data_IF_865855341878
#
_entry.id   IF_865855341878
#
_cell.length_a   1.000
_cell.length_b   1.000
_cell.length_c   1.000
_cell.angle_alpha   90.00
_cell.angle_beta   90.00
_cell.angle_gamma   90.00
#
_symmetry.space_group_name_H-M   'P 1'
#
loop_
_entity.id
_entity.type
_entity.pdbx_description
1 polymer ?
#
# COMPACT_ATOMS: atom_id res chain seq x y z
N UNK A 1 11.21 -18.98 1.99
CA UNK A 1 9.90 -18.69 2.73
C UNK A 1 10.50 -18.76 4.17
N UNK A 2 9.93 -17.94 4.80
CA UNK A 2 10.75 -18.25 6.26
C UNK A 2 9.96 -19.38 6.97
N UNK A 3 10.48 -20.01 7.68
CA UNK A 3 10.15 -20.83 8.81
C UNK A 3 8.60 -20.77 9.47
N UNK A 4 9.32 -19.85 9.78
CA UNK A 4 8.35 -19.02 11.30
C UNK A 4 7.12 -18.32 10.76
N UNK A 5 5.75 -18.17 11.50
CA UNK A 5 4.41 -18.02 11.05
C UNK A 5 4.70 -15.90 11.43
N UNK A 6 3.83 -15.34 10.46
CA UNK A 6 4.09 -13.91 10.48
C UNK A 6 4.46 -13.24 12.00
N UNK A 7 4.13 -13.18 12.94
CA UNK A 7 4.26 -12.48 13.95
C UNK A 7 5.38 -12.96 14.29
N UNK A 8 6.20 -13.74 14.12
CA UNK A 8 8.03 -14.08 14.50
C UNK A 8 8.53 -13.41 13.55
N UNK A 9 8.42 -13.44 12.13
CA UNK A 9 9.04 -12.73 11.15
C UNK A 9 8.48 -11.41 11.31
N UNK A 10 7.61 -10.37 11.81
CA UNK A 10 7.53 -9.46 12.22
C UNK A 10 8.77 -8.39 13.79
N UNK A 11 9.21 -9.59 14.11
CA UNK A 11 10.26 -9.44 15.32
C UNK A 11 11.68 -9.89 14.55
N UNK A 12 11.90 -10.86 14.24
CA UNK A 12 13.09 -12.06 13.52
C UNK A 12 13.66 -11.73 12.13
N UNK A 13 12.92 -11.37 10.91
CA UNK A 13 12.87 -11.09 9.96
C UNK A 13 13.63 -9.88 9.51
N UNK A 14 14.59 -9.64 8.60
CA UNK A 14 14.97 -8.67 7.93
C UNK A 14 16.75 -8.38 8.83
N UNK A 15 16.95 -8.21 9.97
CA UNK A 15 18.21 -8.09 10.48
C UNK A 15 18.47 -9.70 11.06
N UNK A 16 19.88 -9.93 11.65
CA UNK A 16 20.38 -11.15 12.13
C UNK A 16 21.46 -10.60 12.90
N UNK A 17 21.16 -10.34 13.86
CA UNK A 17 22.79 -9.57 14.49
C UNK A 17 24.22 -10.97 14.73
N UNK A 18 25.22 -10.37 14.66
CA UNK A 18 26.05 -11.45 14.62
C UNK A 18 26.67 -10.97 16.31
N UNK A 19 27.41 -11.73 16.70
CA UNK A 19 28.08 -12.12 17.97
C UNK A 19 28.99 -10.98 18.31
N UNK A 20 28.54 -10.13 19.34
CA UNK A 20 28.33 -8.81 19.94
C UNK A 20 27.98 -7.44 19.07
N UNK A 21 27.23 -7.55 18.13
CA UNK A 21 26.53 -6.66 17.58
C UNK A 21 25.50 -6.37 17.71
N UNK A 22 24.80 -5.15 17.65
CA UNK A 22 23.56 -4.31 18.52
C UNK A 22 22.17 -5.71 18.11
N UNK A 23 22.01 -5.68 19.42
CA UNK A 23 20.49 -6.70 19.05
C UNK A 23 19.25 -5.85 18.08
N UNK A 24 18.95 -4.80 18.58
CA UNK A 24 18.53 -4.04 17.66
C UNK A 24 19.02 -3.40 15.97
N UNK A 25 18.01 -3.00 15.06
CA UNK A 25 18.63 -2.89 13.50
C UNK A 25 19.32 -1.30 13.98
N UNK A 26 21.06 -1.12 13.60
CA UNK A 26 21.30 -0.22 13.81
C UNK A 26 21.25 1.08 12.67
N UNK A 27 20.80 2.08 12.92
CA UNK A 27 20.64 3.73 12.39
C UNK A 27 21.80 3.95 11.56
N UNK A 28 22.06 3.66 9.96
CA UNK A 28 23.26 3.82 8.88
C UNK A 28 23.05 5.32 8.77
N UNK A 29 23.04 6.67 9.71
CA UNK A 29 23.15 8.26 9.00
C UNK A 29 23.90 8.26 8.47
N UNK A 30 24.39 7.98 7.07
CA UNK A 30 25.63 8.35 5.94
C UNK A 30 25.05 7.99 4.69
N UNK A 31 25.35 9.77 4.21
CA UNK A 31 25.18 9.52 2.57
C UNK A 31 25.91 8.94 1.67
N UNK A 32 27.22 8.61 2.35
CA UNK A 32 27.97 7.64 1.56
C UNK A 32 28.86 6.87 2.38
N UNK A 33 29.34 5.55 1.74
CA UNK A 33 30.79 4.39 2.34
C UNK A 33 32.12 4.61 1.70
N UNK A 34 32.87 4.33 3.16
CA UNK A 34 34.21 4.13 2.35
C UNK A 34 35.09 3.03 1.67
N UNK A 35 35.76 2.81 0.64
CA UNK A 35 36.38 1.28 -0.29
C UNK A 35 37.56 1.84 0.02
N UNK A 36 38.57 0.78 0.25
CA UNK A 36 39.90 0.47 -0.02
C UNK A 36 40.70 1.27 -1.24
N UNK A 37 39.96 0.85 -2.48
CA UNK A 37 40.34 1.05 -3.63
C UNK A 37 38.82 1.12 -4.68
N UNK A 38 39.54 2.00 -6.20
CA UNK A 38 38.56 2.15 -6.29
C UNK A 38 37.91 1.52 -7.59
N UNK A 39 38.55 0.29 -7.52
CA UNK A 39 38.09 -0.93 -8.56
C UNK A 39 37.07 -1.33 -7.46
N UNK A 40 37.48 -1.91 -6.27
CA UNK A 40 36.24 -2.42 -5.60
C UNK A 40 34.67 -1.46 -5.22
N UNK A 41 34.86 0.01 -5.23
CA UNK A 41 34.07 0.85 -5.83
C UNK A 41 32.94 0.74 -6.99
N UNK A 42 33.68 0.51 -8.29
CA UNK A 42 33.70 0.18 -9.79
C UNK A 42 32.41 -0.69 -9.69
N UNK A 43 32.82 -1.74 -9.36
CA UNK A 43 32.27 -3.13 -9.43
C UNK A 43 30.57 -3.05 -8.61
N UNK A 44 30.46 -2.49 -7.80
CA UNK A 44 28.97 -1.85 -7.07
C UNK A 44 28.11 -1.12 -8.01
N UNK A 45 28.83 -0.12 -8.85
CA UNK A 45 28.64 0.79 -10.17
C UNK A 45 28.17 0.20 -11.03
N UNK A 46 29.15 -1.24 -11.23
CA UNK A 46 28.70 -2.15 -12.48
C UNK A 46 27.66 -3.28 -12.01
N UNK A 47 27.05 -3.22 -10.81
CA UNK A 47 26.33 -3.93 -10.23
C UNK A 47 26.90 -5.58 -10.37
N UNK A 48 28.32 -5.87 -10.48
CA UNK A 48 29.29 -6.94 -10.17
C UNK A 48 29.25 -7.27 -8.94
N UNK A 49 29.08 -6.20 -8.08
CA UNK A 49 29.23 -6.51 -6.37
C UNK A 49 27.74 -6.43 -5.57
N UNK A 50 28.17 -6.74 -4.41
CA UNK A 50 27.02 -6.33 -3.64
C UNK A 50 27.62 -5.44 -2.64
N UNK A 51 27.08 -4.68 -2.19
CA UNK A 51 27.48 -3.56 -1.07
C UNK A 51 26.54 -2.05 -1.37
N UNK A 52 27.32 -0.82 -0.66
CA UNK A 52 26.94 0.14 -0.41
C UNK A 52 27.87 1.41 -0.97
N UNK A 53 27.36 2.43 -1.38
CA UNK A 53 27.95 3.47 -1.45
C UNK A 53 27.47 4.72 -1.57
N UNK A 54 26.14 4.42 -2.06
CA UNK A 54 25.66 6.37 -1.84
C UNK A 54 24.25 5.86 -1.28
N UNK A 55 23.74 6.30 -0.12
CA UNK A 55 22.61 6.39 0.64
C UNK A 55 20.60 6.72 -0.11
N UNK A 56 21.24 7.43 -1.30
CA UNK A 56 19.88 7.53 -2.64
C UNK A 56 19.52 6.06 -3.06
N UNK A 57 20.47 5.50 -3.12
CA UNK A 57 20.06 3.95 -3.80
C UNK A 57 20.00 3.18 -2.66
N UNK A 58 21.04 2.68 -2.03
CA UNK A 58 20.92 2.15 -0.95
C UNK A 58 21.46 1.92 0.37
N UNK A 59 21.20 1.58 1.54
CA UNK A 59 21.09 1.98 2.51
C UNK A 59 20.99 0.54 4.11
N UNK A 60 22.04 0.05 4.25
CA UNK A 60 21.93 -1.14 5.59
C UNK A 60 20.42 -1.02 6.39
N UNK A 61 19.96 0.42 6.84
CA UNK A 61 19.12 0.12 7.80
C UNK A 61 17.74 -0.14 6.79
N UNK A 62 17.61 1.04 5.59
CA UNK A 62 16.67 0.74 4.75
C UNK A 62 16.36 -0.67 4.40
N UNK A 63 17.35 -1.33 3.78
CA UNK A 63 17.21 -2.59 2.97
C UNK A 63 17.26 -4.10 4.00
N UNK A 64 17.27 -3.87 4.97
CA UNK A 64 17.02 -4.71 6.17
C UNK A 64 15.33 -4.52 6.54
N UNK A 65 15.13 -3.14 6.91
CA UNK A 65 13.41 -3.11 6.59
C UNK A 65 12.78 -3.70 5.65
N UNK A 66 13.46 -3.18 4.52
CA UNK A 66 12.81 -3.95 3.06
C UNK A 66 12.75 -5.56 3.32
N UNK A 67 13.81 -5.94 3.34
CA UNK A 67 13.81 -7.19 3.82
C UNK A 67 12.57 -8.18 4.73
N UNK A 68 12.42 -7.38 5.99
CA UNK A 68 11.66 -7.78 6.76
C UNK A 68 9.93 -7.58 5.86
N UNK A 69 9.72 -6.75 5.19
CA UNK A 69 8.44 -6.65 4.29
C UNK A 69 8.04 -7.52 3.48
N UNK A 70 9.21 -7.75 2.62
CA UNK A 70 9.34 -8.86 1.82
C UNK A 70 9.13 -10.35 2.13
N UNK A 71 9.82 -10.30 3.61
CA UNK A 71 8.95 -12.00 4.02
C UNK A 71 7.89 -11.95 4.84
N UNK A 72 7.27 -10.65 5.38
CA UNK A 72 5.77 -10.73 5.30
C UNK A 72 4.92 -11.03 4.28
N UNK A 73 5.16 -10.16 3.49
CA UNK A 73 4.45 -10.79 2.16
C UNK A 73 4.42 -11.69 1.05
N UNK A 74 5.94 -12.46 1.38
CA UNK A 74 5.97 -13.52 1.18
C UNK A 74 6.54 -13.33 -0.52
N UNK A 75 7.49 -12.49 -1.10
CA UNK A 75 8.21 -11.92 -1.81
C UNK A 75 9.65 -12.73 -1.31
N UNK A 76 10.48 -12.60 -2.74
CA UNK A 76 11.51 -12.50 -2.93
C UNK A 76 12.33 -11.28 -3.01
N UNK A 77 11.84 -9.99 -3.59
CA UNK A 77 13.07 -8.91 -3.62
C UNK A 77 11.86 -7.77 -3.14
N UNK A 78 12.38 -6.74 -2.18
CA UNK A 78 11.32 -5.76 -2.05
C UNK A 78 12.63 -4.27 -1.98
N UNK A 79 12.11 -2.86 -1.80
CA UNK A 79 12.65 -2.13 -1.82
C UNK A 79 12.04 -1.01 -0.93
N UNK A 80 12.36 0.01 0.00
CA UNK A 80 11.36 1.60 0.55
C UNK A 80 12.07 2.34 -0.50
N UNK A 81 10.46 2.93 -0.25
CA UNK A 81 10.45 4.60 -1.11
C UNK A 81 9.79 5.41 0.40
N UNK A 82 10.26 7.07 0.06
CA UNK A 82 9.80 8.02 1.15
C UNK A 82 8.13 8.04 1.09
N UNK A 83 7.97 7.21 0.30
CA UNK A 83 6.08 7.05 0.41
C UNK A 83 5.71 6.58 0.05
N UNK A 84 3.82 6.03 -0.07
CA UNK A 84 3.23 5.03 -0.55
C UNK A 84 2.94 5.62 -2.03
N UNK A 85 2.82 6.76 -2.57
CA UNK A 85 2.74 7.19 -3.58
C UNK A 85 3.87 7.17 -4.30
N UNK A 86 5.14 7.18 -3.98
CA UNK A 86 6.64 6.60 -4.51
C UNK A 86 6.53 5.19 -4.79
N UNK A 87 5.88 4.26 -3.87
CA UNK A 87 5.74 3.12 -4.32
C UNK A 87 4.85 2.63 -5.23
N UNK A 88 3.61 3.75 -5.71
CA UNK A 88 2.72 3.21 -6.65
C UNK A 88 3.27 3.78 -7.91
N UNK A 89 4.57 5.08 -7.89
CA UNK A 89 4.07 5.28 -9.36
C UNK A 89 5.53 4.97 -9.06
N UNK A 90 6.44 4.13 -8.71
CA UNK A 90 7.77 3.36 -9.30
C UNK A 90 7.18 2.30 -9.81
N UNK A 91 6.17 1.02 -8.73
CA UNK A 91 5.35 0.42 -9.31
C UNK A 91 5.67 0.62 -10.72
N UNK A 92 4.57 1.19 -10.83
CA UNK A 92 4.10 1.49 -12.89
C UNK A 92 5.38 1.98 -13.72
N UNK A 93 6.28 2.74 -13.18
CA UNK A 93 6.60 3.75 -14.21
C UNK A 93 7.98 2.52 -14.18
N UNK A 94 8.01 1.64 -13.18
CA UNK A 94 9.48 0.25 -13.91
C UNK A 94 8.98 -0.01 -15.21
N UNK A 95 7.79 -0.56 -15.46
CA UNK A 95 7.16 -0.96 -16.39
C UNK A 95 6.64 -0.91 -17.92
N UNK A 96 6.50 0.71 -17.77
CA UNK A 96 4.83 1.02 -18.22
C UNK A 96 6.01 2.59 -18.57
N UNK A 97 5.89 3.15 -19.94
CA UNK A 97 6.55 4.50 -20.52
C UNK A 97 5.36 4.89 -21.11
N UNK A 98 5.99 5.90 -21.88
CA UNK A 98 5.18 7.22 -22.96
C UNK A 98 4.43 5.97 -23.98
N UNK A 99 3.42 5.97 -24.61
CA UNK A 99 3.03 5.45 -25.24
C UNK A 99 1.95 3.78 -24.30
N UNK A 100 2.36 3.56 -23.64
CA UNK A 100 1.92 2.36 -22.35
C UNK A 100 0.34 2.78 -22.16
N UNK A 101 -0.21 2.04 -21.79
CA UNK A 101 -1.47 1.60 -21.00
C UNK A 101 -1.90 0.77 -19.47
N UNK A 102 -2.29 0.97 -18.82
CA UNK A 102 -2.54 0.64 -17.32
C UNK A 102 -3.76 0.50 -17.26
N UNK A 103 -4.49 -1.18 -16.75
CA UNK A 103 -5.86 -1.19 -16.01
C UNK A 103 -6.03 -0.76 -14.82
N UNK A 104 -6.78 -0.14 -14.11
CA UNK A 104 -6.94 0.43 -12.88
C UNK A 104 -7.98 -0.02 -12.27
N UNK A 105 -8.56 -0.05 -11.19
CA UNK A 105 -10.00 -0.29 -10.25
C UNK A 105 -10.26 1.70 -10.13
N UNK A 106 -11.09 1.53 -10.50
CA UNK A 106 -11.40 2.76 -9.97
C UNK A 106 -11.62 3.39 -8.46
N UNK A 107 -11.93 1.98 -7.57
CA UNK A 107 -12.33 2.21 -6.56
C UNK A 107 -10.29 2.05 -5.69
N UNK A 108 -9.84 3.26 -5.71
CA UNK A 108 -8.46 3.59 -5.41
C UNK A 108 -8.27 4.61 -4.16
N UNK A 109 -7.32 4.78 -3.47
CA UNK A 109 -6.41 5.85 -2.67
C UNK A 109 -6.86 7.09 -3.98
N UNK A 110 -7.71 8.33 -3.38
CA UNK A 110 -7.71 9.63 -4.08
C UNK A 110 -6.41 10.07 -4.75
N UNK A 111 -5.41 9.88 -3.85
CA UNK A 111 -4.28 10.47 -4.17
C UNK A 111 -3.87 9.53 -5.68
N UNK A 112 -3.76 8.07 -5.28
CA UNK A 112 -3.44 7.15 -6.39
C UNK A 112 -4.30 7.85 -7.68
N UNK A 113 -5.66 7.78 -7.31
CA UNK A 113 -6.25 7.78 -8.77
C UNK A 113 -5.64 9.38 -9.25
N UNK A 114 -5.40 10.11 -8.48
CA UNK A 114 -5.04 11.49 -9.22
C UNK A 114 -3.49 11.30 -9.99
N UNK A 115 -2.84 10.79 -9.70
CA UNK A 115 -1.69 10.49 -9.58
C UNK A 115 -1.43 9.80 -10.75
N UNK A 116 -2.68 8.66 -11.47
CA UNK A 116 -2.99 8.04 -12.76
C UNK A 116 -3.73 8.55 -13.55
N UNK A 117 -4.72 9.14 -13.50
CA UNK A 117 -5.83 10.27 -14.26
C UNK A 117 -5.06 11.17 -14.58
N UNK A 118 -4.19 12.18 -13.76
CA UNK A 118 -3.94 13.26 -14.62
C UNK A 118 -2.47 13.61 -14.14
N UNK A 119 -1.59 12.87 -13.69
CA UNK A 119 -0.01 13.24 -13.50
C UNK A 119 0.92 12.52 -14.89
N UNK A 120 0.69 11.03 -14.69
CA UNK A 120 1.29 9.80 -15.46
C UNK A 120 0.17 9.81 -16.83
N UNK A 121 -0.55 10.49 -17.15
CA UNK A 121 -1.10 10.77 -18.17
C UNK A 121 -0.36 11.44 -18.86
N UNK A 122 0.12 12.77 -18.13
CA UNK A 122 0.97 14.13 -18.86
C UNK A 122 2.49 13.39 -19.45
N UNK A 123 2.74 12.24 -18.59
CA UNK A 123 4.42 11.52 -18.77
C UNK A 123 3.62 10.54 -20.06
N UNK A 124 2.31 10.39 -20.54
CA UNK A 124 2.19 9.83 -21.64
C UNK A 124 1.57 8.48 -21.60
N UNK A 125 1.28 7.95 -20.44
CA UNK A 125 0.74 6.86 -20.14
C UNK A 125 -0.40 7.02 -19.94
N UNK A 126 -1.35 6.20 -20.32
CA UNK A 126 -3.06 5.98 -20.41
C UNK A 126 -3.20 5.05 -19.14
N UNK A 127 -4.38 5.54 -18.47
CA UNK A 127 -4.95 4.89 -17.92
C UNK A 127 -6.72 4.60 -18.13
N UNK A 128 -7.00 3.21 -18.03
CA UNK A 128 -8.29 2.78 -18.10
C UNK A 128 -9.41 2.52 -16.69
N UNK A 129 -10.01 3.44 -16.17
CA UNK A 129 -10.32 2.58 -14.87
C UNK A 129 -11.58 1.94 -15.15
N UNK A 130 -11.73 0.53 -14.11
CA UNK A 130 -13.20 -0.38 -13.80
C UNK A 130 -13.39 0.33 -12.82
N UNK A 131 -15.10 -0.20 -12.73
CA UNK A 131 -15.62 -0.28 -11.61
C UNK A 131 -15.09 -1.57 -10.37
N UNK A 132 -15.10 -1.34 -9.34
CA UNK A 132 -15.28 -2.26 -8.40
C UNK A 132 -15.89 -3.37 -8.60
N UNK A 133 -16.89 -3.49 -8.81
CA UNK A 133 -17.81 -4.95 -9.15
C UNK A 133 -18.15 -5.17 -10.67
N UNK A 134 -16.75 -4.83 -11.86
CA UNK A 134 -17.22 -4.89 -13.42
C UNK A 134 -17.05 -6.22 -13.37
N UNK A 135 -17.48 -6.92 -14.27
CA UNK A 135 -17.77 -8.23 -14.12
C UNK A 135 -16.73 -8.47 -15.18
N UNK A 136 -16.10 -9.92 -15.52
CA UNK A 136 -15.22 -10.38 -15.73
C UNK A 136 -14.89 -9.74 -17.49
N UNK A 137 -15.90 -9.69 -18.34
CA UNK A 137 -15.73 -9.24 -19.64
C UNK A 137 -15.66 -7.53 -20.05
N UNK A 138 -16.36 -6.85 -18.55
CA UNK A 138 -16.28 -5.22 -18.71
C UNK A 138 -14.15 -5.05 -18.22
N UNK A 139 -13.70 -6.29 -17.45
CA UNK A 139 -12.41 -5.94 -17.26
C UNK A 139 -11.72 -6.60 -18.51
N UNK A 140 -11.79 -7.54 -19.42
CA UNK A 140 -11.39 -7.95 -20.40
C UNK A 140 -11.17 -6.92 -21.25
N UNK A 141 -12.50 -6.05 -21.45
CA UNK A 141 -12.76 -5.50 -22.78
C UNK A 141 -11.87 -3.72 -21.95
N UNK A 142 -11.33 -3.41 -21.29
CA UNK A 142 -10.59 -2.44 -20.61
C UNK A 142 -8.90 -2.75 -21.39
N UNK A 143 -8.40 -3.64 -21.54
CA UNK A 143 -7.18 -4.66 -22.66
C UNK A 143 -6.66 -3.93 -23.27
N UNK A 144 -5.77 -3.04 -23.81
CA UNK A 144 -5.56 -2.53 -25.25
C UNK A 144 -4.06 -3.72 -25.16
N UNK A 145 -3.58 -3.55 -26.96
CA UNK A 145 -2.41 -4.23 -27.13
C UNK A 145 -0.99 -3.62 -25.96
N UNK A 146 -1.21 -2.39 -25.65
CA UNK A 146 0.14 -1.64 -25.11
C UNK A 146 -0.16 -2.25 -23.45
N UNK A 147 -1.34 -2.93 -23.00
CA UNK A 147 -1.33 -2.69 -21.70
C UNK A 147 -0.08 -3.24 -21.16
N UNK A 148 0.30 -2.81 -19.72
CA UNK A 148 1.48 -2.85 -19.17
C UNK A 148 1.09 -3.86 -17.57
N UNK A 149 -0.19 -3.18 -16.86
CA UNK A 149 -0.18 -3.63 -15.66
C UNK A 149 -1.78 -3.65 -15.63
N UNK A 150 -1.94 -4.47 -14.52
CA UNK A 150 -2.92 -4.12 -13.77
C UNK A 150 -3.22 -3.59 -12.16
N UNK A 151 -3.55 -2.76 -11.98
CA UNK A 151 -3.67 -1.84 -10.88
C UNK A 151 -4.73 -2.04 -9.83
N UNK A 152 -4.77 -2.24 -8.82
CA UNK A 152 -5.77 -1.96 -7.37
C UNK A 152 -5.51 -1.94 -5.51
N UNK A 153 -6.43 -1.96 -5.17
CA UNK A 153 -6.00 -2.11 -3.42
C UNK A 153 -6.66 -2.91 -2.75
N UNK A 154 -6.27 -3.60 -1.85
CA UNK A 154 -6.98 -4.95 -1.60
C UNK A 154 -8.25 -4.10 -1.07
N UNK A 155 -8.38 -3.21 -0.08
CA UNK A 155 -9.48 -2.41 0.98
C UNK A 155 -9.26 -1.17 0.08
N UNK A 156 -10.19 -0.24 -0.45
CA UNK A 156 -10.14 1.24 -0.91
C UNK A 156 -10.25 1.88 0.02
N UNK A 157 -9.47 3.27 -0.22
CA UNK A 157 -10.04 4.17 0.55
C UNK A 157 -10.83 5.16 0.04
N UNK A 158 -11.68 5.96 0.40
CA UNK A 158 -12.69 5.84 1.59
C UNK A 158 -13.72 4.57 1.34
N UNK A 159 -14.12 4.03 0.59
CA UNK A 159 -15.02 3.48 -0.19
C UNK A 159 -14.99 1.93 0.24
N UNK A 160 -14.36 1.76 1.16
CA UNK A 160 -14.23 0.30 1.60
C UNK A 160 -14.52 -1.17 1.01
N UNK A 161 -14.61 -0.80 -0.55
CA UNK A 161 -14.60 -1.71 -1.41
C UNK A 161 -13.60 -3.06 -1.46
N UNK A 162 -14.06 -4.13 -1.09
CA UNK A 162 -12.55 -5.32 -1.64
C UNK A 162 -12.24 -5.74 -2.88
N UNK A 163 -11.06 -5.65 -3.52
CA UNK A 163 -10.82 -5.97 -4.73
C UNK A 163 -10.98 -7.53 -4.54
N UNK A 164 -11.82 -7.95 -6.04
CA UNK A 164 -11.68 -9.50 -5.90
C UNK A 164 -10.58 -9.64 -7.14
N UNK A 165 -9.32 -9.95 -5.82
CA UNK A 165 -7.74 -9.98 -6.58
C UNK A 165 -7.55 -11.58 -7.48
N UNK A 166 -8.29 -12.72 -7.31
CA UNK A 166 -8.31 -13.72 -8.43
C UNK A 166 -8.91 -13.10 -9.29
N UNK A 167 -9.80 -12.61 -9.30
CA UNK A 167 -10.17 -12.48 -10.97
C UNK A 167 -9.58 -11.42 -11.45
N UNK A 168 -9.14 -10.20 -10.61
CA UNK A 168 -8.16 -9.30 -11.42
C UNK A 168 -6.89 -9.69 -11.92
N UNK A 169 -6.15 -10.54 -11.18
CA UNK A 169 -4.74 -11.80 -11.61
C UNK A 169 -5.16 -12.58 -12.82
N UNK A 170 -6.18 -13.24 -12.72
CA UNK A 170 -6.42 -13.76 -14.09
C UNK A 170 -6.78 -13.18 -15.25
N UNK A 171 -7.31 -12.16 -15.56
CA UNK A 171 -7.59 -11.09 -16.53
C UNK A 171 -6.47 -10.53 -16.56
N UNK A 172 -5.65 -10.05 -16.11
CA UNK A 172 -4.37 -9.83 -16.14
C UNK A 172 -2.96 -10.60 -16.88
N UNK A 173 -3.34 -11.94 -16.15
CA UNK A 173 -2.37 -13.01 -16.50
C UNK A 173 -2.55 -13.63 -17.90
N UNK A 174 -3.74 -13.67 -18.14
CA UNK A 174 -4.55 -13.95 -19.64
C UNK A 174 -4.16 -12.68 -20.70
N UNK A 175 -3.70 -11.64 -20.08
CA UNK A 175 -3.32 -10.80 -21.09
C UNK A 175 -2.00 -10.23 -21.41
N UNK A 176 -1.39 -11.27 -20.18
CA UNK A 176 0.69 -11.58 -20.38
C UNK A 176 0.80 -10.32 -19.46
N UNK A 177 0.38 -10.09 -18.26
CA UNK A 177 0.44 -8.27 -17.66
C UNK A 177 0.70 -9.01 -16.43
N UNK A 178 1.76 -8.32 -14.92
CA UNK A 178 1.24 -8.61 -13.94
C UNK A 178 0.04 -7.64 -13.28
N UNK A 179 0.01 -8.08 -12.45
CA UNK A 179 -1.25 -7.25 -11.54
C UNK A 179 -0.60 -6.95 -10.10
N UNK A 180 -0.89 -5.47 -10.01
CA UNK A 180 0.11 -4.60 -8.68
C UNK A 180 -0.78 -4.41 -8.16
N UNK A 181 -1.23 -4.67 -6.46
CA UNK A 181 -1.93 -4.48 -5.57
C UNK A 181 -1.32 -3.84 -4.45
N UNK A 182 -1.68 -2.66 -4.05
CA UNK A 182 -1.40 -1.52 -2.70
C UNK A 182 -2.37 -2.59 -1.83
N UNK A 183 -1.57 -2.93 -0.71
CA UNK A 183 -2.10 -3.53 0.58
C UNK A 183 -2.13 -3.33 1.48
N UNK A 184 -1.92 -2.29 1.58
CA UNK A 184 -1.89 -0.63 2.54
C UNK A 184 -2.28 -0.73 4.00
N UNK A 185 -4.02 -1.49 3.79
CA UNK A 185 -4.92 -1.79 5.24
C UNK A 185 -5.10 -2.72 6.06
N UNK A 186 -5.00 -4.02 4.94
CA UNK A 186 -5.09 -5.11 5.56
C UNK A 186 -3.80 -6.00 6.03
N UNK A 187 -2.24 -5.42 5.41
CA UNK A 187 -1.53 -5.19 5.93
C UNK A 187 -0.73 -6.75 5.62
N UNK A 188 0.00 -7.28 5.35
CA UNK A 188 0.54 -8.88 5.41
C UNK A 188 0.23 -9.77 6.55
N UNK A 189 -0.54 -9.33 7.51
CA UNK A 189 -1.20 -9.69 8.88
C UNK A 189 -2.53 -10.63 8.25
N UNK A 190 -3.17 -9.66 7.68
CA UNK A 190 -4.93 -9.93 7.01
C UNK A 190 -4.56 -10.17 6.27
N UNK A 191 -3.54 -10.04 4.96
CA UNK A 191 -3.85 -10.49 3.33
C UNK A 191 -2.46 -10.79 2.73
N UNK A 192 -2.34 -11.66 2.02
CA UNK A 192 -0.84 -11.80 1.49
C UNK A 192 -1.51 -11.69 -0.17
N UNK A 193 -1.70 -10.56 -0.77
CA UNK A 193 -2.16 -10.63 -2.03
C UNK A 193 -1.54 -12.21 -2.72
N UNK A 194 -0.08 -12.06 -2.69
CA UNK A 194 0.50 -13.14 -3.65
C UNK A 194 -0.16 -14.66 -3.65
N UNK A 195 -0.73 -14.99 -2.95
CA UNK A 195 -1.53 -16.15 -2.05
C UNK A 195 -2.55 -16.28 -3.14
N UNK A 196 -2.99 -15.09 -3.89
CA UNK A 196 -3.80 -15.13 -4.65
C UNK A 196 -3.90 -14.72 -6.26
N UNK A 197 -2.66 -14.67 -6.43
CA UNK A 197 -2.71 -14.14 -7.81
C UNK A 197 -1.71 -13.02 -8.01
N UNK A 198 -1.41 -11.87 -7.46
CA UNK A 198 -1.01 -10.88 -7.61
C UNK A 198 0.37 -10.80 -7.33
N UNK A 199 1.29 -9.85 -8.14
CA UNK A 199 2.48 -10.12 -8.62
C UNK A 199 3.74 -9.31 -7.96
N UNK A 200 2.87 -8.21 -7.73
CA UNK A 200 3.74 -6.90 -7.16
C UNK A 200 2.25 -6.42 -5.72
N UNK A 201 3.34 -6.13 -4.77
CA UNK A 201 2.10 -5.40 -3.96
C UNK A 201 3.09 -4.27 -3.55
N UNK A 202 2.59 -3.50 -3.73
CA UNK A 202 2.86 -1.80 -2.55
C UNK A 202 1.93 -1.65 -1.26
N UNK A 203 3.00 -0.81 -0.96
CA UNK A 203 2.60 -0.13 0.88
C UNK A 203 2.57 1.29 1.05
N UNK A 204 2.11 1.56 1.45
CA UNK A 204 2.36 3.00 2.32
C UNK A 204 2.94 2.54 3.57
N UNK A 205 4.02 2.58 3.76
CA UNK A 205 4.07 2.17 5.52
C UNK A 205 3.95 3.27 6.36
N UNK A 206 3.27 4.44 6.07
CA UNK A 206 3.06 5.73 6.47
C UNK A 206 1.77 5.20 7.65
N UNK A 207 0.98 4.07 7.07
CA UNK A 207 -0.24 3.52 7.81
C UNK A 207 0.08 2.56 9.31
N UNK A 208 -0.16 1.14 8.61
CA UNK A 208 -0.74 0.11 10.14
C UNK A 208 1.38 0.30 10.40
N UNK A 209 1.86 -0.04 9.38
CA UNK A 209 3.41 -0.29 9.28
C UNK A 209 4.54 0.47 10.53
N UNK A 210 4.05 1.78 10.48
CA UNK A 210 4.27 2.83 11.05
C UNK A 210 3.70 2.86 12.72
N UNK A 211 2.28 3.01 12.29
CA UNK A 211 1.15 3.32 13.71
C UNK A 211 1.35 4.18 14.31
N UNK A 212 2.09 4.79 13.88
CA UNK A 212 2.29 5.61 15.30
C UNK A 212 2.00 7.45 14.75
N UNK A 213 1.78 7.50 13.27
CA UNK A 213 2.05 8.85 12.68
C UNK A 213 3.33 9.53 12.69
N UNK A 214 4.78 8.59 12.81
CA UNK A 214 5.66 9.24 13.20
C UNK A 214 6.45 9.25 11.51
N UNK A 215 6.57 8.68 10.60
CA UNK A 215 7.46 8.23 9.41
C UNK A 215 6.04 8.32 8.37
N UNK A 216 6.42 9.21 7.55
CA UNK A 216 6.23 8.59 5.80
C UNK A 216 6.88 8.06 5.31
N UNK A 217 6.26 7.04 4.76
CA UNK A 217 7.43 5.80 3.84
C UNK A 217 6.51 4.93 2.82
N UNK A 218 7.11 4.20 2.08
CA UNK A 218 6.45 3.24 0.88
C UNK A 218 7.39 1.83 0.84
N UNK A 219 6.73 0.86 0.55
CA UNK A 219 7.34 -0.47 0.32
C UNK A 219 6.85 -1.06 -1.35
N UNK A 220 7.86 -1.68 -1.93
CA UNK A 220 7.27 -2.38 -3.00
C UNK A 220 7.86 -3.74 -2.85
N UNK A 221 7.20 -4.80 -3.02
CA UNK A 221 7.47 -6.08 -2.96
C UNK A 221 7.22 -6.76 -4.24
N UNK A 222 8.23 -7.64 -4.69
CA UNK A 222 8.17 -8.63 -5.93
C UNK A 222 7.83 -9.92 -5.51
N UNK A 223 6.75 -10.74 -5.82
CA UNK A 223 6.91 -12.19 -5.61
C UNK A 223 7.72 -13.12 -6.34
N UNK A 224 8.32 -12.41 -7.13
CA UNK A 224 9.27 -13.44 -8.22
C UNK A 224 8.70 -14.52 -9.11
N UNK A 225 7.01 -14.42 -9.24
CA UNK A 225 6.63 -15.33 -10.05
C UNK A 225 6.14 -14.86 -11.36
N UNK A 226 6.02 -13.58 -11.87
CA UNK A 226 5.51 -13.10 -13.03
C UNK A 226 6.64 -13.01 -14.12
N UNK A 227 6.72 -14.33 -15.21
CA UNK A 227 7.48 -14.37 -16.33
C UNK A 227 7.68 -13.51 -17.02
N UNK A 228 8.94 -12.74 -16.85
CA UNK A 228 8.94 -11.42 -17.78
C UNK A 228 9.89 -11.65 -19.33
N UNK A 229 10.88 -13.02 -19.53
CA UNK A 229 10.80 -13.47 -20.31
C UNK A 229 9.78 -14.15 -21.28
N UNK A 230 8.82 -14.29 -20.55
CA UNK A 230 7.60 -15.25 -21.61
C UNK A 230 6.72 -13.95 -22.41
N UNK A 231 6.86 -12.89 -21.62
CA UNK A 231 6.40 -11.58 -22.76
C UNK A 231 7.00 -10.63 -22.55
N UNK A 232 8.39 -10.90 -23.04
CA UNK A 232 9.76 -9.95 -23.55
C UNK A 232 9.21 -8.95 -24.34
N UNK A 233 8.49 -9.08 -25.36
CA UNK A 233 8.44 -8.00 -26.13
C UNK A 233 7.64 -6.65 -25.37
N UNK A 234 6.78 -7.30 -24.23
CA UNK A 234 6.34 -6.07 -23.15
C UNK A 234 6.98 -5.72 -22.56
N UNK A 235 8.04 -5.87 -22.31
CA UNK A 235 8.95 -5.51 -21.03
C UNK A 235 10.31 -5.40 -21.35
N UNK A 236 10.55 -4.83 -22.68
CA UNK A 236 11.83 -4.72 -22.55
C UNK A 236 12.98 -4.13 -21.94
N UNK A 237 12.61 -3.49 -20.92
CA UNK A 237 13.32 -2.60 -20.15
C UNK A 237 13.48 -3.70 -19.05
N UNK A 238 13.27 -4.86 -18.91
CA UNK A 238 13.89 -6.01 -18.16
C UNK A 238 14.39 -6.86 -19.02
N UNK A 239 14.12 -7.27 -20.30
CA UNK A 239 14.44 -7.98 -21.08
C UNK A 239 15.31 -8.21 -22.05
N UNK A 240 16.23 -6.81 -22.24
CA UNK A 240 16.96 -6.39 -23.02
C UNK A 240 17.58 -5.39 -22.78
N UNK A 241 19.33 -5.69 -23.40
CA UNK A 241 20.57 -4.65 -22.50
C UNK A 241 19.88 -3.52 -22.57
N UNK A 242 20.06 -3.00 -21.30
CA UNK A 242 20.38 -1.48 -20.34
C UNK A 242 21.20 -0.79 -20.94
N UNK A 243 21.04 0.66 -21.50
CA UNK A 243 22.22 2.28 -22.13
C UNK A 243 22.71 2.31 -20.76
N UNK A 244 21.86 2.41 -19.37
CA UNK A 244 22.56 2.59 -18.67
C UNK A 244 23.33 1.89 -17.73
N UNK A 245 23.41 0.73 -17.48
CA UNK A 245 24.39 -0.37 -17.15
C UNK A 245 25.09 -1.54 -18.21
N UNK A 246 26.29 -0.94 -19.13
CA UNK A 246 26.83 -1.20 -19.73
C UNK A 246 26.17 -2.38 -20.51
N UNK A 247 24.74 -2.60 -20.98
CA UNK A 247 24.35 -3.17 -21.56
C UNK A 247 23.94 -4.55 -20.85
N UNK A 248 23.67 -4.83 -19.20
CA UNK A 248 23.37 -5.42 -18.76
C UNK A 248 21.72 -6.05 -19.37
N UNK A 249 21.11 -6.75 -18.97
CA UNK A 249 20.12 -7.49 -18.86
C UNK A 249 19.57 -7.88 -17.72
N UNK A 250 18.52 -7.58 -16.87
CA UNK A 250 18.43 -7.42 -15.67
C UNK A 250 17.42 -8.66 -15.98
N UNK A 251 16.94 -9.78 -16.25
CA UNK A 251 16.06 -10.81 -15.96
C UNK A 251 17.54 -11.90 -16.34
N UNK A 252 18.42 -12.12 -16.87
CA UNK A 252 19.24 -12.65 -17.09
C UNK A 252 21.28 -12.91 -15.88
N UNK A 253 20.95 -11.41 -15.22
CA UNK A 253 21.99 -11.26 -14.39
C UNK A 253 21.17 -11.40 -13.35
N UNK A 254 19.98 -10.84 -12.94
CA UNK A 254 19.05 -11.11 -11.49
C UNK A 254 18.25 -12.03 -11.26
N UNK A 255 17.83 -12.72 -12.33
CA UNK A 255 16.74 -13.81 -12.71
C UNK A 255 15.58 -13.36 -12.28
N UNK A 256 14.14 -14.06 -12.55
CA UNK A 256 12.80 -13.22 -12.36
C UNK A 256 12.51 -12.51 -10.38
N UNK A 257 13.24 -13.66 -10.06
CA UNK A 257 12.97 -12.62 -8.59
C UNK A 257 13.58 -11.98 -8.22
N UNK A 258 14.98 -11.10 -8.70
CA UNK A 258 15.41 -9.96 -8.88
C UNK A 258 15.64 -8.77 -9.81
N UNK A 259 15.01 -8.95 -10.91
CA UNK A 259 15.43 -7.97 -12.02
C UNK A 259 14.44 -6.76 -12.00
N UNK A 260 13.27 -7.28 -11.30
CA UNK A 260 12.15 -5.84 -11.20
C UNK A 260 12.72 -4.98 -10.25
N UNK A 261 12.95 -5.55 -9.07
CA UNK A 261 13.13 -4.31 -7.83
C UNK A 261 14.71 -3.90 -8.14
N UNK A 262 15.79 -4.74 -8.74
CA UNK A 262 17.09 -4.55 -8.90
C UNK A 262 16.95 -3.28 -10.09
N UNK A 263 16.18 -3.09 -11.10
CA UNK A 263 15.95 -2.06 -12.12
C UNK A 263 15.49 -0.91 -11.12
N UNK A 264 14.39 -0.98 -10.43
CA UNK A 264 13.43 0.05 -9.52
C UNK A 264 14.32 0.73 -8.74
N UNK A 265 15.09 -0.32 -8.08
CA UNK A 265 16.30 1.03 -7.73
C UNK A 265 17.70 1.28 -8.17
N UNK A 266 18.33 0.66 -9.37
CA UNK A 266 19.23 0.59 -9.91
C UNK A 266 18.83 2.23 -11.30
N UNK A 267 17.65 2.94 -11.20
CA UNK A 267 17.14 3.06 -12.56
C UNK A 267 16.35 4.40 -11.71
N UNK A 268 15.03 3.89 -11.07
CA UNK A 268 14.25 4.96 -10.51
C UNK A 268 14.49 5.79 -9.58
N UNK A 269 15.04 4.70 -8.23
CA UNK A 269 15.65 5.17 -6.90
C UNK A 269 17.07 6.14 -7.27
N UNK A 270 18.11 5.49 -8.40
CA UNK A 270 19.19 6.75 -8.72
C UNK A 270 18.86 8.05 -9.19
N UNK A 271 17.82 8.22 -10.39
CA UNK A 271 17.15 8.99 -10.98
C UNK A 271 16.06 10.01 -10.34
N UNK A 272 15.18 9.55 -10.12
CA UNK A 272 14.56 10.27 -9.27
C UNK A 272 14.48 10.33 -7.33
N UNK A 273 14.68 9.67 -6.94
CA UNK A 273 15.43 9.85 -5.55
C UNK A 273 14.54 10.10 -4.49
N UNK A 274 13.27 8.70 -4.61
CA UNK A 274 12.66 9.10 -3.62
C UNK A 274 12.82 7.87 -2.45
N UNK A 275 13.82 8.52 -1.98
CA UNK A 275 14.79 7.36 -1.07
C UNK A 275 14.05 7.46 0.76
N UNK A 276 13.84 6.72 1.65
CA UNK A 276 13.27 6.85 2.83
C UNK A 276 14.73 7.46 3.53
N UNK A 277 14.77 8.24 4.57
CA UNK A 277 15.30 8.31 5.79
C UNK A 277 15.60 7.13 6.74
N UNK A 278 16.95 6.90 6.83
CA UNK A 278 17.08 5.60 7.49
C UNK A 278 16.61 5.96 8.80
N UNK A 279 16.39 7.23 9.42
CA UNK A 279 15.86 7.58 10.63
C UNK A 279 14.15 6.46 10.53
N UNK A 280 13.17 7.15 9.33
CA UNK A 280 12.20 6.88 9.46
C UNK A 280 11.79 5.05 9.24
N UNK A 281 12.93 4.30 8.42
CA UNK A 281 13.09 3.72 8.31
C UNK A 281 13.08 2.34 9.64
N UNK A 282 13.87 3.46 10.44
CA UNK A 282 13.88 2.55 11.79
C UNK A 282 12.52 2.80 12.93
N UNK A 283 11.95 3.93 12.66
CA UNK A 283 10.50 4.04 12.79
C UNK A 283 9.45 3.14 12.59
N UNK A 284 9.42 3.11 11.33
CA UNK A 284 8.83 1.77 10.35
C UNK A 284 9.04 0.32 11.11
N UNK A 285 10.33 0.09 11.34
CA UNK A 285 10.85 -1.54 11.67
C UNK A 285 10.29 -1.46 12.92
N UNK A 286 10.49 -0.63 14.65
CA UNK A 286 9.74 -0.20 15.48
C UNK A 286 8.40 -0.76 15.62
N UNK A 287 7.46 -0.28 14.27
CA UNK A 287 6.44 -0.09 13.96
C UNK A 287 5.83 -1.86 13.87
N UNK A 288 6.61 -2.31 13.05
CA UNK A 288 6.34 -3.33 12.38
C UNK A 288 6.52 -4.63 13.59
N UNK A 289 7.74 -4.39 14.53
CA UNK A 289 7.85 -5.39 15.27
C UNK A 289 6.43 -5.82 16.27
N UNK A 290 5.38 -4.75 16.44
CA UNK A 290 3.76 -4.62 17.17
C UNK A 290 3.29 -4.85 16.57
N UNK A 291 3.23 -5.23 14.97
CA UNK A 291 2.20 -4.92 13.60
C UNK A 291 1.37 -5.70 14.32
N UNK A 292 1.23 -7.02 14.12
CA UNK A 292 0.05 -8.05 14.56
C UNK A 292 -0.69 -7.59 15.53
N UNK A 293 -0.31 -7.22 17.16
CA UNK A 293 -0.91 -7.21 18.09
C UNK A 293 -1.94 -5.57 17.87
N UNK A 294 -1.37 -4.74 17.44
CA UNK A 294 -1.87 -3.21 16.59
C UNK A 294 -3.17 -3.80 15.99
N UNK A 295 -2.90 -4.30 15.00
CA UNK A 295 -3.71 -4.60 13.49
C UNK A 295 -5.31 -5.63 13.82
N UNK A 296 -4.89 -6.79 14.80
CA UNK A 296 -5.63 -7.37 15.33
C UNK A 296 -6.73 -6.46 16.10
N UNK A 297 -6.14 -5.48 17.06
CA UNK A 297 -6.55 -4.65 18.27
C UNK A 297 -7.63 -3.56 17.39
N UNK A 298 -7.23 -3.01 16.29
CA UNK A 298 -7.71 -1.98 15.28
C UNK A 298 -8.79 -2.81 14.95
N UNK A 299 -8.83 -3.59 13.78
CA UNK A 299 -10.09 -4.74 13.63
C UNK A 299 -10.91 -4.85 14.27
N UNK A 300 -10.56 -5.58 16.24
CA UNK A 300 -11.90 -5.79 17.00
C UNK A 300 -12.18 -4.34 16.91
N UNK A 301 -11.52 -3.15 17.53
CA UNK A 301 -12.44 -1.97 17.76
C UNK A 301 -12.95 -1.70 16.73
N UNK A 302 -12.68 -1.52 15.80
CA UNK A 302 -13.22 -1.34 14.33
C UNK A 302 -14.71 -1.67 14.20
N UNK A 303 -14.66 -3.30 14.36
CA UNK A 303 -15.94 -4.23 14.49
C UNK A 303 -16.51 -3.39 15.53
N UNK A 304 -16.37 -3.55 16.45
CA UNK A 304 -17.46 -3.41 17.58
C UNK A 304 -17.91 -1.82 17.44
N UNK A 305 -17.34 -0.67 16.92
CA UNK A 305 -17.70 0.79 16.19
C UNK A 305 -19.14 0.63 15.09
N UNK A 306 -18.07 -0.37 14.29
CA UNK A 306 -19.30 -0.67 13.25
C UNK A 306 -20.76 -0.97 13.34
N UNK A 307 -20.33 -2.08 14.41
CA UNK A 307 -21.46 -2.78 15.23
C UNK A 307 -22.75 -2.03 15.98
N UNK A 308 -22.16 -1.16 16.77
CA UNK A 308 -22.49 0.19 17.57
C UNK A 308 -23.15 1.50 16.77
N UNK A 309 -22.41 1.32 14.94
CA UNK A 309 -23.40 2.44 14.53
C UNK A 309 -24.21 2.23 13.97
N UNK A 310 -23.94 0.82 13.52
CA UNK A 310 -25.04 0.21 12.76
C UNK A 310 -27.21 -0.14 13.09
N UNK A 311 -26.90 -0.38 14.50
CA UNK A 311 -27.98 0.01 15.93
C UNK A 311 -28.02 1.20 15.82
N UNK A 312 -27.54 1.91 15.55
CA UNK A 312 -27.78 3.51 15.86
C UNK A 312 -29.14 4.40 15.34
N UNK A 313 -30.05 4.93 16.09
CA UNK A 313 -31.32 5.37 15.29
C UNK A 313 -30.61 6.75 14.41
N UNK A 314 -29.31 7.78 14.81
CA UNK A 314 -29.04 8.67 14.20
C UNK A 314 -27.78 8.55 13.15
N UNK A 315 -28.13 7.31 12.94
CA UNK A 315 -26.96 6.54 11.85
C UNK A 315 -27.48 6.26 10.38
N UNK A 316 -27.05 6.95 9.82
CA UNK A 316 -28.25 6.70 8.09
C UNK A 316 -27.59 5.04 7.45
N UNK A 317 -26.65 5.31 7.36
CA UNK A 317 -25.69 3.96 6.79
C UNK A 317 -24.09 3.64 7.54
N UNK A 318 -24.10 2.39 7.25
CA UNK A 318 -22.54 2.06 7.89
C UNK A 318 -21.84 1.33 6.96
N UNK A 319 -21.16 1.59 6.24
CA UNK A 319 -19.89 0.59 5.51
C UNK A 319 -18.39 0.05 6.31
N UNK A 320 -18.97 -1.25 6.30
CA UNK A 320 -17.63 -1.76 7.02
C UNK A 320 -17.60 -3.50 6.58
N UNK A 321 -16.72 -3.98 5.45
CA UNK A 321 -16.09 -5.13 5.04
C UNK A 321 -16.43 -6.48 6.09
N UNK A 322 -16.25 -6.58 7.32
CA UNK A 322 -16.25 -7.17 8.37
C UNK A 322 -17.79 -7.39 9.20
N UNK A 323 -18.82 -6.04 8.47
CA UNK A 323 -20.02 -6.67 8.76
C UNK A 323 -21.34 -7.67 7.95
N UNK A 324 -21.61 -8.72 8.11
CA UNK A 324 -22.11 -9.53 7.33
C UNK A 324 -23.76 -9.26 6.27
N UNK A 325 -23.88 -8.08 6.47
CA UNK A 325 -24.98 -7.31 5.50
C UNK A 325 -23.85 -6.24 4.68
N UNK A 326 -22.73 -6.31 4.74
CA UNK A 326 -21.77 -5.75 3.68
C UNK A 326 -21.73 -6.13 1.94
N UNK A 327 -21.73 -6.02 1.28
CA UNK A 327 -21.68 -6.40 -0.25
C UNK A 327 -20.41 -7.14 -0.56
N UNK A 328 -19.73 -6.29 0.28
CA UNK A 328 -18.12 -7.48 0.10
C UNK A 328 -17.52 -8.36 0.86
N UNK A 329 -18.60 -8.52 2.19
CA UNK A 329 -18.45 -9.42 3.04
C UNK A 329 -17.85 -10.85 2.78
N UNK A 330 -18.04 -11.51 1.34
CA UNK A 330 -17.91 -12.78 1.16
C UNK A 330 -16.52 -12.57 0.52
N UNK A 331 -16.33 -11.45 0.20
CA UNK A 331 -14.38 -11.42 -0.56
C UNK A 331 -13.61 -10.95 0.69
N UNK A 332 -13.84 -10.52 1.89
CA UNK A 332 -13.62 -9.84 3.07
C UNK A 332 -13.15 -11.19 3.88
N UNK A 333 -14.40 -12.17 3.76
CA UNK A 333 -13.71 -13.42 4.64
C UNK A 333 -13.12 -14.58 3.58
N UNK A 334 -13.06 -14.42 2.49
CA UNK A 334 -12.12 -15.09 1.51
C UNK A 334 -10.71 -14.60 1.73
N UNK A 335 -10.48 -13.67 1.87
CA UNK A 335 -9.05 -13.30 1.49
C UNK A 335 -8.85 -12.41 3.08
N UNK A 336 -9.26 -12.34 3.71
CA UNK A 336 -9.09 -11.71 5.20
C UNK A 336 -10.01 -12.29 6.34
N UNK A 337 -9.82 -13.83 6.33
CA UNK A 337 -10.51 -14.39 7.35
C UNK A 337 -10.26 -14.17 8.95
N UNK A 338 -9.40 -13.43 9.47
CA UNK A 338 -9.01 -13.05 10.69
C UNK A 338 -9.45 -11.33 11.10
N UNK A 339 -9.38 -10.60 10.03
CA UNK A 339 -9.75 -9.38 10.07
C UNK A 339 -9.19 -8.75 9.19
N UNK A 340 -10.17 -7.31 8.77
CA UNK A 340 -10.31 -6.36 7.32
C UNK A 340 -9.39 -5.50 7.54
N UNK A 341 -9.60 -4.80 8.14
CA UNK A 341 -9.24 -3.48 8.64
C UNK A 341 -9.70 -2.49 9.90
N UNK A 342 -8.70 -1.50 10.15
CA UNK A 342 -9.31 -0.20 11.22
C UNK A 342 -9.96 0.67 10.82
N UNK A 343 -10.93 0.73 9.99
CA UNK A 343 -11.02 2.13 9.48
C UNK A 343 -12.82 1.76 9.36
N UNK A 344 -13.86 2.39 9.36
CA UNK A 344 -15.26 2.06 8.92
C UNK A 344 -15.38 3.70 8.22
N UNK A 345 -16.26 3.33 7.45
CA UNK A 345 -17.00 4.56 6.88
C UNK A 345 -19.04 4.69 7.39
N UNK A 346 -19.66 5.77 7.47
CA UNK A 346 -20.41 5.88 7.89
C UNK A 346 -21.35 7.07 7.55
N UNK A 347 -22.76 7.38 7.76
CA UNK A 347 -23.08 8.56 7.32
C UNK A 347 -24.07 8.99 8.59
N UNK A 348 -24.46 9.98 9.11
CA UNK A 348 -25.28 10.14 10.15
C UNK A 348 -26.69 11.07 9.39
N UNK A 349 -27.42 10.72 10.15
CA UNK A 349 -29.08 11.37 9.51
C UNK A 349 -28.49 12.70 9.85
N UNK A 350 -29.50 13.47 8.52
CA UNK A 350 -29.60 15.30 8.35
C UNK A 350 -27.84 15.74 7.56
N UNK A 351 -26.86 14.71 6.72
CA UNK A 351 -26.22 14.92 6.20
C UNK A 351 -25.28 15.70 6.48
N UNK A 352 -24.59 16.56 5.29
CA UNK A 352 -22.93 17.64 6.25
C UNK A 352 -23.28 18.14 7.46
N UNK A 353 -24.00 19.10 7.61
CA UNK A 353 -24.64 19.50 8.39
C UNK A 353 -24.42 18.96 9.92
N UNK A 354 -24.76 17.87 9.85
CA UNK A 354 -24.69 16.66 10.56
C UNK A 354 -23.78 16.54 11.19
N UNK A 355 -23.25 15.53 10.29
CA UNK A 355 -21.79 15.03 9.97
C UNK A 355 -20.62 15.88 10.51
N UNK A 356 -20.77 17.56 10.76
CA UNK A 356 -20.12 18.37 11.17
C UNK A 356 -20.22 18.68 12.41
N UNK A 357 -21.56 18.73 12.88
CA UNK A 357 -21.57 18.53 14.20
C UNK A 357 -21.14 17.13 15.13
N UNK A 358 -21.43 16.20 14.77
CA UNK A 358 -20.57 14.52 15.24
C UNK A 358 -19.23 15.07 15.38
N UNK A 359 -18.84 15.26 14.48
CA UNK A 359 -17.29 15.71 14.17
C UNK A 359 -17.00 16.67 15.12
N UNK A 360 -17.57 17.94 15.31
CA UNK A 360 -17.12 18.95 16.30
C UNK A 360 -17.57 18.00 17.77
N UNK A 361 -18.31 17.46 17.83
CA UNK A 361 -18.82 16.61 19.66
C UNK A 361 -17.82 15.63 20.61
N UNK A 362 -16.38 15.19 19.09
CA UNK A 362 -15.93 14.53 19.86
C UNK A 362 -14.53 14.69 20.27
N UNK A 363 -14.24 14.03 20.94
CA UNK A 363 -13.85 14.45 22.18
C UNK A 363 -11.90 13.30 22.91
N UNK A 364 -12.44 12.12 22.20
CA UNK A 364 -11.47 11.26 22.13
C UNK A 364 -10.71 11.33 20.83
N UNK A 365 -11.75 10.69 19.67
CA UNK A 365 -11.05 11.21 18.22
C UNK A 365 -10.41 12.08 17.75
N UNK A 366 -9.70 12.35 17.39
CA UNK A 366 -9.10 13.52 16.72
C UNK A 366 -9.26 13.76 15.16
N UNK A 367 -9.58 15.33 14.77
CA UNK A 367 -9.68 15.21 13.40
C UNK A 367 -8.40 15.45 12.91
N UNK A 368 -8.44 14.72 12.08
CA UNK A 368 -6.69 14.45 11.32
C UNK A 368 -6.96 14.01 9.60
N UNK A 369 -6.10 13.57 8.94
CA UNK A 369 -5.99 13.25 7.67
C UNK A 369 -5.53 11.97 7.42
N UNK A 370 -5.12 11.70 8.26
CA UNK A 370 -4.05 10.20 8.89
C UNK A 370 -5.39 9.24 8.63
N UNK A 371 -4.79 7.72 8.66
CA UNK A 371 -5.41 6.72 9.21
C UNK A 371 -4.70 5.72 9.50
N UNK A 372 -4.96 4.91 10.31
CA UNK A 372 -3.93 3.48 10.96
C UNK A 372 -3.20 3.79 12.11
N UNK A 373 -3.23 5.44 12.34
CA UNK A 373 -2.87 5.38 13.80
C UNK A 373 -3.08 4.72 15.14
N UNK A 374 -2.47 4.53 16.07
CA UNK A 374 -2.58 4.16 17.03
C UNK A 374 -4.16 4.90 17.79
N UNK A 375 -3.59 5.94 17.42
CA UNK A 375 -4.92 6.68 18.26
C UNK A 375 -6.19 7.11 17.56
N UNK A 376 -7.74 7.06 17.82
CA UNK A 376 -8.75 6.96 16.61
C UNK A 376 -8.69 8.08 16.28
N UNK A 377 -9.10 8.77 15.08
CA UNK A 377 -9.31 9.59 14.09
C UNK A 377 -10.18 9.67 12.93
N UNK A 378 -10.89 10.83 13.05
CA UNK A 378 -11.70 10.86 11.86
C UNK A 378 -11.86 12.08 10.32
N UNK A 379 -12.52 11.99 9.86
CA UNK A 379 -12.60 12.94 8.65
C UNK A 379 -13.66 13.05 7.87
N UNK A 380 -14.10 14.29 7.29
CA UNK A 380 -15.33 13.87 6.79
C UNK A 380 -14.56 14.53 5.48
N UNK A 381 -14.70 13.90 4.39
CA UNK A 381 -14.02 14.16 3.03
C UNK A 381 -15.13 15.55 2.54
N UNK A 382 -16.38 15.34 2.50
CA UNK A 382 -16.56 16.64 1.85
C UNK A 382 -16.41 18.04 1.99
N UNK A 383 -15.94 18.18 3.33
CA UNK A 383 -15.91 19.38 4.28
C UNK A 383 -14.21 19.55 4.00
N UNK A 384 -13.42 18.66 3.73
CA UNK A 384 -11.97 18.57 3.91
C UNK A 384 -11.39 18.18 2.67
N UNK A 385 -10.55 17.10 2.39
CA UNK A 385 -9.94 16.05 1.41
C UNK A 385 -10.85 16.80 -0.29
N UNK A 386 -12.46 16.63 -0.36
CA UNK A 386 -13.06 16.92 -1.51
C UNK A 386 -13.78 17.83 -1.63
N UNK A 387 -13.06 19.15 -0.64
CA UNK A 387 -14.06 20.34 -0.32
C UNK A 387 -14.95 21.39 -2.08
N UNK A 388 -13.41 21.20 -2.67
CA UNK A 388 -13.83 21.68 -3.84
C UNK A 388 -14.62 21.08 -5.19
N UNK A 389 -15.23 19.32 -4.42
CA UNK A 389 -15.99 19.18 -5.91
C UNK A 389 -17.65 19.53 -5.04
N UNK A 390 -18.39 19.62 -6.43
CA UNK A 390 -19.89 19.65 -5.83
C UNK A 390 -20.23 17.90 -5.55
N UNK A 391 -21.81 18.19 -4.85
CA UNK A 391 -22.05 16.61 -4.57
C UNK A 391 -22.10 16.13 -5.28
N UNK A 392 -22.27 16.05 -6.86
CA UNK A 392 -22.78 15.17 -7.96
C UNK A 392 -21.00 14.85 -8.53
N UNK A 393 -20.05 15.29 -7.95
CA UNK A 393 -18.86 15.16 -8.14
C UNK A 393 -18.56 14.37 -7.17
N UNK A 394 -18.65 14.54 -5.69
CA UNK A 394 -18.69 13.35 -4.81
C UNK A 394 -19.25 12.39 -4.80
N UNK A 395 -20.38 12.24 -5.23
CA UNK A 395 -20.88 10.74 -5.68
C UNK A 395 -20.12 9.96 -6.45
N UNK A 396 -20.04 10.70 -7.89
CA UNK A 396 -18.88 10.19 -9.05
C UNK A 396 -17.77 9.54 -8.46
N UNK A 397 -16.84 10.17 -7.26
CA UNK A 397 -16.37 9.87 -6.56
C UNK A 397 -16.43 8.76 -5.54
N UNK A 398 -17.60 8.64 -5.28
CA UNK A 398 -17.51 7.23 -4.39
C UNK A 398 -17.94 7.54 -3.04
N UNK A 399 -17.65 9.28 -2.86
CA UNK A 399 -18.07 10.18 -1.84
C UNK A 399 -19.49 10.76 -1.44
N UNK A 400 -20.00 10.58 -0.57
CA UNK A 400 -21.52 11.31 0.02
C UNK A 400 -21.16 12.05 0.86
N UNK A 401 -21.70 13.21 0.52
CA UNK A 401 -22.02 14.32 1.02
C UNK A 401 -21.78 14.03 2.88
N UNK A 402 -22.78 13.25 3.30
CA UNK A 402 -22.81 12.88 4.79
C UNK A 402 -21.53 11.93 5.25
N UNK A 403 -20.79 11.28 4.20
CA UNK A 403 -19.83 10.24 4.82
C UNK A 403 -18.93 10.66 6.21
N UNK A 404 -18.87 10.12 6.98
CA UNK A 404 -17.90 10.56 8.16
C UNK A 404 -16.81 8.60 7.91
N UNK A 405 -15.33 9.15 7.53
CA UNK A 405 -14.40 8.61 7.77
C UNK A 405 -13.90 8.37 9.06
N UNK A 406 -14.13 6.92 9.70
CA UNK A 406 -13.58 7.00 11.19
C UNK A 406 -12.33 5.85 11.32
N UNK A 407 -11.25 6.34 11.66
CA UNK A 407 -9.78 5.51 11.54
C UNK A 407 -9.84 5.04 12.99
N UNK A 408 -10.34 3.96 13.24
CA UNK A 408 -10.10 3.33 14.76
C UNK A 408 -9.18 2.83 15.29
N UNK A 409 -8.61 3.60 16.92
CA UNK A 409 -7.39 3.00 17.21
C UNK A 409 -7.46 2.23 17.61
N UNK A 410 -6.42 2.00 18.95
CA UNK A 410 -6.14 0.95 19.72
C UNK A 410 -6.51 0.84 21.41
N UNK A 411 -7.26 2.07 21.37
CA UNK A 411 -7.90 2.03 22.60
C UNK A 411 -8.48 1.70 22.97
N UNK A 412 -9.31 1.89 24.65
CA UNK A 412 -10.48 0.50 24.85
C UNK A 412 -11.98 1.12 24.60
N UNK A 413 -11.93 -0.14 23.90
CA UNK A 413 -13.84 -0.09 23.08
C UNK A 413 -14.46 1.01 23.81
N UNK A 414 -14.69 0.87 24.96
CA UNK A 414 -15.58 1.09 25.27
C UNK A 414 -15.22 2.71 25.60
N UNK A 415 -14.22 3.31 25.81
CA UNK A 415 -14.20 4.67 25.76
C UNK A 415 -14.28 5.26 24.02
N UNK A 416 -14.23 4.55 22.98
CA UNK A 416 -14.38 4.59 21.53
C UNK A 416 -15.90 4.84 21.48
N UNK A 417 -16.46 4.01 22.00
CA UNK A 417 -18.09 4.37 22.11
C UNK A 417 -18.96 5.16 22.62
N UNK A 418 -18.61 5.30 23.75
CA UNK A 418 -18.78 6.66 24.66
C UNK A 418 -18.91 7.71 24.28
N UNK A 419 -17.41 8.12 23.46
CA UNK A 419 -16.80 8.91 22.61
C UNK A 419 -18.22 9.43 22.07
N UNK A 420 -18.37 8.16 20.27
CA UNK A 420 -19.50 8.14 19.51
C UNK A 420 -20.44 8.37 20.10
N UNK A 421 -21.22 7.91 20.76
CA UNK A 421 -22.40 8.12 21.35
C UNK A 421 -22.79 9.41 21.68
N UNK A 422 -21.81 9.93 22.68
CA UNK A 422 -22.01 11.86 23.33
C UNK A 422 -22.13 12.42 21.51
N UNK A 423 -20.84 11.93 21.13
CA UNK A 423 -20.76 13.28 19.90
C UNK A 423 -22.14 12.81 19.10
N UNK A 424 -23.10 11.76 18.77
CA UNK A 424 -24.02 11.75 18.11
C UNK A 424 -25.36 11.96 18.80
N UNK A 425 -25.39 12.39 20.08
CA UNK A 425 -26.30 12.99 20.77
C UNK A 425 -26.43 14.51 20.19
N UNK A 426 -25.65 14.57 19.80
CA UNK A 426 -25.29 16.36 18.98
C UNK A 426 -26.39 16.88 17.84
N UNK A 427 -26.28 15.66 17.14
CA UNK A 427 -26.72 15.19 15.94
C UNK A 427 -28.36 14.94 16.04
#
# INVERSE_FOLDING_TARGET
MSEYQPSTNCLHEGYVPGSGEPRNIPIVQSTTFRYATGEAMGALFDLEAEGYFYTRLQNPTNDQVAAKICALEGGTAAMLTSSGQAANFFAIFNIASCGDHVVASSAIYGGTFNLFAVTMKRMGIDFTFVGPDCTEEELEAAFRPNTKAVFGETIANPALTVLDIEKFARCAHAHGVPLIVDNTFPTPIHCRPFQWGADIVTHSTTKYMDGHANAVGGAIVDSGKFDWNRYADKFPGLTTPDESYHGITYTEWFGLGGAYITKATAQLMRDFGATPAPMNSYFVNVGLETLPLRVEKHCANAQAAAEFLASHPKVAWVNYPGLPGNPYYALARKYMPDGTCGVVSFGVQGGREAASRFMAGLKLASIATHVADAKTCVLHPASTTHRQMNDEELLAAGVSADLVRLSVGIEDPADILADLEQALALV
#
